data_IF_023985844035
#
_entry.id   IF_023985844035
#
_cell.length_a   1.000
_cell.length_b   1.000
_cell.length_c   1.000
_cell.angle_alpha   90.00
_cell.angle_beta   90.00
_cell.angle_gamma   90.00
#
_symmetry.space_group_name_H-M   'P 1'
#
loop_
_entity.id
_entity.type
_entity.pdbx_description
1 polymer ?
#
# COMPACT_ATOMS: atom_id res chain seq x y z
N UNK A 1 35.32 16.67 -10.88
CA UNK A 1 34.51 17.50 -10.00
C UNK A 1 32.88 17.52 -11.40
N UNK A 2 31.86 17.16 -10.37
CA UNK A 2 30.69 16.84 -11.12
C UNK A 2 29.42 17.99 -10.04
N UNK A 3 28.95 18.94 -9.97
CA UNK A 3 28.24 19.89 -9.62
C UNK A 3 26.55 19.34 -10.23
N UNK A 4 25.30 18.44 -9.67
CA UNK A 4 23.99 18.81 -10.13
C UNK A 4 23.30 19.31 -8.90
N UNK A 5 22.23 19.85 -9.76
CA UNK A 5 21.55 20.37 -8.76
C UNK A 5 19.84 20.47 -10.05
N UNK A 6 18.88 19.76 -9.13
CA UNK A 6 17.51 20.08 -8.93
C UNK A 6 16.37 20.64 -8.31
N UNK A 7 15.62 21.75 -9.00
CA UNK A 7 13.93 21.94 -8.09
C UNK A 7 12.80 21.34 -8.91
N UNK A 8 12.27 21.12 -7.71
CA UNK A 8 10.77 20.71 -8.35
C UNK A 8 9.96 21.12 -7.83
N UNK A 9 8.62 21.45 -8.65
CA UNK A 9 7.40 22.17 -8.16
C UNK A 9 6.66 21.04 -8.50
N UNK A 10 5.65 20.70 -7.72
CA UNK A 10 4.67 20.23 -8.17
C UNK A 10 3.17 20.09 -7.28
N UNK A 11 2.39 19.98 -8.15
CA UNK A 11 1.01 20.65 -7.97
C UNK A 11 0.04 19.25 -8.03
N UNK A 12 -0.59 18.38 -6.91
CA UNK A 12 -1.70 17.77 -7.35
C UNK A 12 -3.07 18.11 -6.40
N UNK A 13 -4.14 17.46 -7.11
CA UNK A 13 -5.29 17.64 -6.66
C UNK A 13 -6.52 16.46 -6.77
N UNK A 14 -6.74 16.04 -6.01
CA UNK A 14 -8.08 15.35 -5.92
C UNK A 14 -9.23 15.63 -5.04
N UNK A 15 -10.43 14.99 -6.13
CA UNK A 15 -11.42 15.71 -5.98
C UNK A 15 -12.36 14.36 -5.92
N UNK A 16 -13.68 14.43 -5.18
CA UNK A 16 -14.65 13.33 -4.58
C UNK A 16 -15.64 14.63 -4.86
N UNK A 17 -16.79 14.95 -6.14
CA UNK A 17 -17.20 15.92 -6.02
C UNK A 17 -18.44 15.77 -5.70
N UNK A 18 -19.15 14.91 -5.32
CA UNK A 18 -20.08 14.50 -4.69
C UNK A 18 -20.34 12.62 -4.71
N UNK A 19 -20.37 12.50 -3.35
CA UNK A 19 -20.49 10.93 -2.86
C UNK A 19 -22.00 10.51 -2.34
N UNK A 20 -22.77 10.15 -2.92
CA UNK A 20 -24.00 10.02 -1.58
C UNK A 20 -23.69 8.32 -0.68
N UNK A 21 -24.52 8.06 -0.27
CA UNK A 21 -24.46 7.18 0.39
C UNK A 21 -25.95 6.89 1.17
N UNK A 22 -26.94 6.23 0.87
CA UNK A 22 -27.90 5.40 1.22
C UNK A 22 -28.06 4.40 2.04
N UNK A 23 -28.64 4.58 3.13
CA UNK A 23 -28.75 3.17 4.27
C UNK A 23 -30.13 3.20 4.08
N UNK A 24 -30.31 1.79 3.83
CA UNK A 24 -31.47 0.75 4.25
C UNK A 24 -31.97 -0.16 5.16
N UNK A 25 -33.10 -0.20 5.49
CA UNK A 25 -33.32 -0.97 6.71
C UNK A 25 -34.31 -1.97 5.97
N UNK A 26 -33.86 -3.42 5.44
CA UNK A 26 -34.61 -4.16 4.50
C UNK A 26 -35.31 -3.07 2.74
N UNK A 27 -36.43 -2.75 2.94
CA UNK A 27 -37.09 -2.40 1.74
C UNK A 27 -37.36 -0.57 2.14
N UNK A 28 -37.05 -0.27 3.31
CA UNK A 28 -37.06 0.65 3.94
C UNK A 28 -36.12 1.99 4.36
N UNK A 29 -35.75 3.09 4.26
CA UNK A 29 -34.56 4.22 4.59
C UNK A 29 -34.64 3.78 6.03
N UNK A 30 -33.36 4.04 6.23
CA UNK A 30 -33.16 4.00 7.69
C UNK A 30 -34.10 5.18 8.60
N UNK A 31 -34.42 5.25 9.79
CA UNK A 31 -35.33 6.56 10.23
C UNK A 31 -34.58 7.49 10.41
N UNK A 32 -33.01 7.61 10.74
CA UNK A 32 -32.39 8.48 11.00
C UNK A 32 -30.86 8.01 10.06
N UNK A 33 -30.09 8.86 9.78
CA UNK A 33 -28.83 9.01 8.98
C UNK A 33 -29.54 8.39 7.98
N UNK A 34 -30.64 8.22 7.35
CA UNK A 34 -30.43 7.66 6.05
C UNK A 34 -30.06 7.59 4.78
N UNK A 35 -29.38 8.62 4.42
CA UNK A 35 -28.61 8.99 3.79
C UNK A 35 -27.43 10.12 4.11
N UNK A 36 -25.88 9.76 3.88
CA UNK A 36 -25.10 10.33 3.91
C UNK A 36 -24.85 11.45 2.57
N UNK A 37 -24.26 12.61 2.15
CA UNK A 37 -23.99 13.29 1.57
C UNK A 37 -22.15 13.73 1.37
N UNK A 38 -21.34 13.73 0.64
CA UNK A 38 -19.96 13.80 0.86
C UNK A 38 -19.74 14.50 -0.05
N UNK A 39 -18.91 16.14 0.06
CA UNK A 39 -17.96 16.76 -1.04
C UNK A 39 -16.18 16.49 -0.38
N UNK A 40 -15.49 16.00 -1.36
CA UNK A 40 -14.43 16.79 -0.84
C UNK A 40 -13.16 17.08 -1.69
N UNK A 41 -11.84 17.68 -1.14
CA UNK A 41 -11.33 17.90 -2.45
C UNK A 41 -9.58 18.10 -1.47
N UNK A 42 -8.79 17.68 -1.90
CA UNK A 42 -6.88 18.06 -1.63
C UNK A 42 -6.54 18.51 -2.76
N UNK A 43 -5.99 19.59 -2.33
CA UNK A 43 -4.57 20.40 -2.79
C UNK A 43 -3.25 20.20 -2.20
N UNK A 44 -2.21 19.47 -2.63
CA UNK A 44 -0.89 19.27 -2.32
C UNK A 44 -0.01 20.38 -3.02
N UNK A 45 0.57 21.12 -2.97
CA UNK A 45 1.89 21.54 -3.28
C UNK A 45 3.11 21.40 -2.45
N UNK A 46 4.15 21.12 -3.68
CA UNK A 46 5.34 20.41 -3.02
C UNK A 46 6.22 21.07 -3.91
N UNK A 47 7.27 21.72 -2.99
CA UNK A 47 8.50 22.08 -3.45
C UNK A 47 10.08 21.64 -3.10
N UNK A 48 10.74 20.93 -3.72
CA UNK A 48 11.68 20.65 -3.47
C UNK A 48 13.20 21.08 -4.07
N UNK A 49 14.32 21.19 -3.17
CA UNK A 49 15.93 21.66 -3.67
C UNK A 49 16.31 20.58 -3.70
N UNK A 50 17.11 20.29 -5.03
CA UNK A 50 18.95 19.26 -4.76
C UNK A 50 19.99 19.85 -4.73
N UNK A 51 20.82 19.86 -4.28
CA UNK A 51 22.18 20.00 -4.62
C UNK A 51 23.51 18.76 -4.49
N UNK A 52 23.91 18.20 -5.36
CA UNK A 52 24.93 17.05 -5.42
C UNK A 52 26.55 17.63 -5.85
N UNK A 53 27.50 17.29 -5.27
CA UNK A 53 28.74 17.48 -5.73
C UNK A 53 29.22 16.14 -5.82
N UNK A 54 29.77 15.79 -7.01
CA UNK A 54 30.62 14.68 -7.05
C UNK A 54 32.07 14.63 -7.45
N UNK A 55 32.70 13.98 -6.91
CA UNK A 55 34.58 14.06 -6.76
C UNK A 55 34.82 12.62 -7.21
N UNK A 56 35.60 12.59 -8.42
CA UNK A 56 36.80 11.19 -8.82
C UNK A 56 37.64 11.32 -8.41
N UNK A 57 38.20 10.19 -7.58
CA UNK A 57 39.60 10.30 -7.30
C UNK A 57 40.16 9.04 -8.14
N UNK A 58 41.63 9.55 -9.32
CA UNK A 58 41.40 8.11 -9.55
C UNK A 58 43.43 7.80 -8.69
N UNK A 59 43.27 6.80 -8.21
CA UNK A 59 44.65 6.43 -7.61
C UNK A 59 45.54 5.64 -7.66
N UNK A 60 45.10 5.21 -9.08
CA UNK A 60 46.42 4.20 -9.95
C UNK A 60 45.69 2.69 -9.56
N UNK A 61 46.31 2.06 -10.67
CA UNK A 61 46.37 0.71 -10.48
C UNK A 61 44.93 -0.14 -10.70
N UNK A 62 43.96 0.79 -11.35
CA UNK A 62 42.66 0.95 -11.46
C UNK A 62 41.57 0.90 -10.69
N UNK A 63 42.36 1.61 -9.29
CA UNK A 63 41.58 1.82 -8.41
C UNK A 63 40.89 3.21 -8.28
N UNK A 64 39.26 3.35 -7.95
CA UNK A 64 39.07 4.56 -8.21
C UNK A 64 38.05 4.83 -6.76
N UNK A 65 38.12 6.25 -6.25
CA UNK A 65 37.26 6.61 -5.09
C UNK A 65 36.26 7.72 -5.64
N UNK A 66 34.84 7.76 -5.70
CA UNK A 66 34.08 8.71 -6.00
C UNK A 66 33.31 9.06 -4.59
N UNK A 67 33.66 10.17 -4.41
CA UNK A 67 32.97 11.19 -3.32
C UNK A 67 31.72 11.80 -3.74
N UNK A 68 30.64 11.65 -3.03
CA UNK A 68 29.49 12.08 -3.13
C UNK A 68 29.35 12.84 -1.79
N UNK A 69 29.02 14.03 -2.06
CA UNK A 69 27.84 14.90 -0.84
C UNK A 69 27.01 15.85 -1.33
N UNK A 70 25.84 15.76 -0.93
CA UNK A 70 24.53 16.73 -1.32
C UNK A 70 23.79 16.95 -0.26
N UNK A 71 23.03 17.63 -0.63
CA UNK A 71 21.68 18.22 0.68
C UNK A 71 20.79 18.35 0.01
N UNK A 72 19.25 18.57 0.82
CA UNK A 72 18.15 18.79 0.14
C UNK A 72 17.24 19.65 0.85
N UNK A 73 16.34 20.40 0.52
CA UNK A 73 15.17 20.78 1.46
C UNK A 73 13.85 20.67 0.76
N UNK A 74 12.94 20.30 1.56
CA UNK A 74 11.49 20.16 0.43
C UNK A 74 10.40 20.51 1.63
N UNK A 75 9.94 21.18 0.90
CA UNK A 75 7.96 22.39 1.66
C UNK A 75 7.21 21.25 1.03
N UNK A 76 5.96 20.66 1.40
CA UNK A 76 4.79 20.24 1.03
C UNK A 76 3.99 20.68 1.91
N UNK A 77 3.29 21.22 1.19
CA UNK A 77 2.03 21.79 1.92
C UNK A 77 0.68 21.11 1.43
N UNK A 78 -0.60 20.67 2.66
CA UNK A 78 -1.92 20.56 2.04
C UNK A 78 -2.83 21.62 2.55
N UNK A 79 -3.90 21.50 1.52
CA UNK A 79 -4.87 22.32 1.83
C UNK A 79 -5.90 21.04 1.41
N UNK A 80 -6.95 20.81 2.65
CA UNK A 80 -8.13 19.54 2.65
C UNK A 80 -9.10 20.83 2.75
N UNK A 81 -10.49 20.12 2.10
CA UNK A 81 -11.47 20.48 2.26
C UNK A 81 -12.46 19.26 2.34
N UNK A 82 -13.67 19.20 3.49
CA UNK A 82 -14.38 17.76 3.56
C UNK A 82 -15.85 18.35 4.11
N UNK A 83 -16.35 18.17 3.57
CA UNK A 83 -18.10 18.99 3.89
C UNK A 83 -19.06 17.69 3.86
N UNK A 84 -19.50 17.47 5.12
CA UNK A 84 -20.68 16.31 5.40
C UNK A 84 -22.40 16.61 5.37
N UNK A 85 -23.24 16.15 4.55
CA UNK A 85 -24.24 16.32 5.04
C UNK A 85 -24.72 14.83 5.52
N UNK A 86 -25.98 14.89 6.59
CA UNK A 86 -26.73 13.67 7.05
C UNK A 86 -28.19 14.33 6.78
N UNK A 87 -28.77 13.17 6.15
CA UNK A 87 -30.52 13.45 5.76
C UNK A 87 -31.47 12.15 6.96
N UNK A 88 -32.29 12.45 7.37
CA UNK A 88 -32.79 11.61 7.66
C UNK A 88 -34.03 11.39 7.08
N UNK A 89 -34.82 10.04 6.99
CA UNK A 89 -35.96 10.05 5.84
C UNK A 89 -37.15 11.14 6.31
N UNK A 90 -37.80 11.65 5.63
CA UNK A 90 -38.35 12.50 5.62
C UNK A 90 -40.00 12.19 6.30
N UNK A 91 -40.46 10.90 6.15
CA UNK A 91 -41.72 10.24 6.19
C UNK A 91 -41.78 9.79 7.61
N UNK A 92 -40.21 9.03 8.04
CA UNK A 92 -40.21 8.18 9.46
C UNK A 92 -40.88 6.46 8.51
N UNK A 93 -41.29 5.80 10.06
CA UNK A 93 -41.39 4.79 9.32
C UNK A 93 -42.68 4.36 8.70
N UNK A 94 -43.21 5.46 7.95
CA UNK A 94 -44.23 5.41 6.53
C UNK A 94 -44.01 5.84 5.61
N UNK A 95 -42.05 5.76 5.60
CA UNK A 95 -42.01 6.13 4.26
C UNK A 95 -42.67 4.81 3.07
N UNK A 96 -42.31 5.34 1.25
CA UNK A 96 -42.66 4.07 1.14
C UNK A 96 -42.03 2.96 0.77
N UNK A 97 -42.29 1.97 0.82
CA UNK A 97 -41.13 0.55 0.41
C UNK A 97 -40.61 1.03 -1.23
N UNK A 98 -39.35 1.12 -1.03
CA UNK A 98 -38.58 1.01 -2.29
C UNK A 98 -38.35 -0.29 -2.78
N UNK A 99 -39.43 -0.63 -3.91
CA UNK A 99 -39.82 -2.04 -4.23
C UNK A 99 -38.56 -2.51 -5.45
N UNK A 100 -37.88 -1.19 -5.59
CA UNK A 100 -37.17 -1.56 -6.98
C UNK A 100 -35.57 -1.43 -6.59
N UNK A 101 -34.69 -2.72 -7.33
CA UNK A 101 -33.73 -2.79 -7.68
C UNK A 101 -32.52 -1.93 -8.81
N UNK A 102 -33.66 -1.25 -9.50
CA UNK A 102 -33.08 -0.33 -10.50
C UNK A 102 -32.99 1.13 -9.35
N UNK A 103 -31.34 1.63 -9.07
CA UNK A 103 -30.84 2.41 -7.85
C UNK A 103 -31.08 3.88 -9.22
N UNK A 104 -31.66 3.90 -10.49
CA UNK A 104 -31.75 4.83 -11.15
C UNK A 104 -32.97 5.26 -10.55
N UNK A 105 -34.21 4.97 -9.94
CA UNK A 105 -35.51 5.73 -9.18
C UNK A 105 -35.34 6.05 -7.54
N UNK A 106 -33.79 6.20 -7.68
CA UNK A 106 -33.48 6.80 -6.33
C UNK A 106 -34.57 8.51 -5.72
N UNK A 107 -34.59 8.94 -6.68
CA UNK A 107 -35.55 10.09 -6.70
C UNK A 107 -37.34 9.53 -5.68
N UNK A 108 -37.43 8.68 -5.78
CA UNK A 108 -38.70 7.98 -5.03
C UNK A 108 -38.54 7.97 -3.81
N UNK A 109 -37.02 8.37 -3.03
CA UNK A 109 -37.07 8.39 -1.86
C UNK A 109 -37.21 9.66 -1.59
N UNK A 110 -37.31 10.07 -0.32
CA UNK A 110 -37.84 11.19 0.74
C UNK A 110 -37.14 11.54 1.56
N UNK A 111 -36.29 12.42 1.38
CA UNK A 111 -35.05 12.70 2.39
C UNK A 111 -35.43 14.04 2.90
N UNK A 112 -35.55 14.52 4.61
CA UNK A 112 -35.22 15.67 5.02
C UNK A 112 -33.85 16.02 5.49
N UNK A 113 -33.29 16.71 5.08
CA UNK A 113 -32.08 18.03 5.48
C UNK A 113 -32.31 17.84 7.60
N UNK A 114 -31.30 17.37 7.81
CA UNK A 114 -31.17 17.33 9.69
C UNK A 114 -30.77 19.09 9.71
N UNK A 115 -32.30 19.55 10.85
CA UNK A 115 -32.42 20.59 11.08
C UNK A 115 -31.08 21.69 11.80
N UNK A 116 -29.77 21.10 12.12
CA UNK A 116 -28.65 21.45 11.92
C UNK A 116 -27.58 20.52 11.36
N UNK A 117 -27.37 21.51 10.25
CA UNK A 117 -26.71 20.46 9.58
C UNK A 117 -25.62 20.29 10.26
N UNK A 118 -24.93 18.76 9.97
CA UNK A 118 -23.53 18.34 10.67
C UNK A 118 -22.36 18.42 9.55
N UNK A 119 -21.92 19.64 9.90
CA UNK A 119 -20.93 19.69 8.74
C UNK A 119 -20.25 18.83 9.69
N UNK A 120 -19.39 17.54 9.39
CA UNK A 120 -18.28 17.35 9.56
C UNK A 120 -17.70 17.87 9.59
N UNK A 121 -16.45 18.02 10.10
CA UNK A 121 -14.99 19.37 10.33
C UNK A 121 -14.25 18.61 10.04
N UNK A 122 -13.46 17.49 10.67
CA UNK A 122 -12.74 17.01 11.05
C UNK A 122 -11.34 16.76 9.96
N UNK A 123 -11.90 16.60 8.87
CA UNK A 123 -10.84 16.31 7.77
C UNK A 123 -11.11 17.67 7.06
N UNK A 124 -11.35 19.25 7.52
CA UNK A 124 -11.24 20.25 7.26
C UNK A 124 -9.59 21.19 7.81
N UNK A 125 -8.69 20.30 7.37
CA UNK A 125 -7.36 20.84 7.76
C UNK A 125 -6.36 21.37 6.85
N UNK A 126 -5.20 22.57 7.29
CA UNK A 126 -3.82 22.47 6.09
C UNK A 126 -2.96 21.67 6.78
N UNK A 127 -2.22 20.94 6.11
CA UNK A 127 -0.86 20.09 6.73
C UNK A 127 0.37 21.10 5.98
N UNK A 128 1.10 20.44 7.04
CA UNK A 128 2.76 20.83 6.28
C UNK A 128 3.62 19.63 6.68
N UNK A 129 4.74 19.24 5.46
CA UNK A 129 5.95 18.82 5.71
C UNK A 129 6.77 19.32 5.56
N UNK A 130 8.03 19.88 6.56
CA UNK A 130 9.36 20.44 5.92
C UNK A 130 10.12 19.24 6.38
N UNK A 131 11.08 18.82 5.23
CA UNK A 131 12.31 17.84 5.37
C UNK A 131 14.06 19.06 5.05
N UNK A 132 14.72 18.79 5.86
CA UNK A 132 16.19 18.98 5.45
C UNK A 132 16.91 17.70 5.60
N UNK A 133 17.55 17.56 4.61
CA UNK A 133 18.76 16.55 4.84
C UNK A 133 20.01 17.03 4.38
N UNK A 134 21.05 15.90 4.66
CA UNK A 134 22.09 15.91 3.97
C UNK A 134 23.02 14.38 3.98
N UNK A 135 23.51 14.49 3.13
CA UNK A 135 24.74 12.97 2.99
C UNK A 135 25.60 13.56 2.41
N UNK A 136 26.79 12.00 2.66
CA UNK A 136 28.00 11.69 2.54
C UNK A 136 27.92 10.29 1.82
N UNK A 137 28.90 10.24 0.66
CA UNK A 137 28.98 8.90 0.62
C UNK A 137 29.97 8.50 -0.52
N UNK A 138 30.94 7.79 -0.42
CA UNK A 138 31.95 6.89 -0.94
C UNK A 138 31.59 5.94 -1.60
N UNK A 139 32.17 5.64 -2.84
CA UNK A 139 32.01 4.67 -3.82
C UNK A 139 33.39 4.13 -4.24
N UNK A 140 34.22 3.10 -3.32
CA UNK A 140 35.24 2.05 -4.01
C UNK A 140 35.18 1.27 -5.05
N UNK A 141 36.38 1.36 -6.30
CA UNK A 141 36.05 0.16 -7.42
C UNK A 141 36.96 0.18 -7.44
N UNK A 142 37.57 -1.21 -7.24
CA UNK A 142 39.12 -2.09 -7.57
C UNK A 142 38.73 -3.56 -7.68
N UNK A 143 38.86 -3.50 -9.27
CA UNK A 143 38.92 -4.63 -9.99
C UNK A 143 38.05 -5.40 -10.12
N UNK A 144 37.35 -6.26 -9.41
CA UNK A 144 35.73 -7.08 -9.28
C UNK A 144 35.05 -6.73 -8.04
N UNK A 145 35.42 -5.56 -7.91
CA UNK A 145 34.50 -5.25 -6.19
C UNK A 145 34.20 -3.64 -6.63
N UNK A 146 33.09 -3.67 -6.36
CA UNK A 146 32.29 -2.21 -5.68
C UNK A 146 31.78 -2.29 -4.49
N UNK A 147 32.47 -1.14 -3.59
CA UNK A 147 31.89 -0.96 -2.34
C UNK A 147 32.04 0.10 -2.52
N UNK A 148 29.69 0.74 -1.73
CA UNK A 148 29.58 1.97 -1.58
C UNK A 148 29.10 1.84 -0.05
N UNK A 149 29.66 2.99 0.70
CA UNK A 149 29.14 3.35 2.11
C UNK A 149 28.77 5.08 1.95
N UNK A 150 27.83 5.17 2.65
CA UNK A 150 27.24 6.40 3.56
C UNK A 150 26.26 6.55 4.45
N UNK A 151 26.03 7.75 4.42
CA UNK A 151 25.23 8.22 5.83
C UNK A 151 24.08 9.69 4.88
N UNK A 152 22.96 9.37 5.69
CA UNK A 152 22.05 10.50 4.96
C UNK A 152 21.53 10.84 6.69
N UNK A 153 21.27 12.16 7.30
CA UNK A 153 20.68 12.50 7.96
C UNK A 153 19.83 13.27 7.76
N UNK A 154 18.60 13.39 8.03
CA UNK A 154 17.08 13.86 7.87
C UNK A 154 16.31 14.79 9.15
N UNK A 155 16.18 15.76 8.79
CA UNK A 155 15.65 16.64 10.11
C UNK A 155 14.13 16.67 9.02
N UNK A 156 12.90 16.04 9.79
CA UNK A 156 11.27 16.49 9.71
C UNK A 156 10.63 17.35 10.82
N UNK A 157 9.94 18.11 10.53
CA UNK A 157 8.87 18.53 10.57
C UNK A 157 7.61 18.61 10.23
N UNK A 158 6.80 17.86 10.61
CA UNK A 158 5.61 17.40 9.91
C UNK A 158 4.08 17.77 10.95
N UNK A 159 3.39 18.41 10.61
CA UNK A 159 2.16 18.85 11.41
C UNK A 159 0.68 18.92 10.82
N UNK A 160 0.05 19.73 11.21
CA UNK A 160 -1.97 19.92 10.96
C UNK A 160 -2.41 21.63 11.47
N UNK A 161 -2.77 22.08 11.41
CA UNK A 161 -3.88 22.91 11.48
C UNK A 161 -5.50 22.36 11.11
N UNK A 162 -6.04 21.93 12.07
CA UNK A 162 -7.86 21.79 11.99
C UNK A 162 -8.50 23.36 11.36
N UNK A 163 -8.91 23.39 10.59
CA UNK A 163 -9.83 24.96 10.06
C UNK A 163 -11.19 25.14 11.52
N UNK A 164 -11.47 24.45 11.45
CA UNK A 164 -13.02 24.11 12.61
C UNK A 164 -12.59 22.85 13.81
N UNK A 165 -11.58 23.02 14.63
CA UNK A 165 -12.16 22.20 15.49
C UNK A 165 -12.94 21.69 16.32
N UNK A 166 -13.17 20.77 16.69
CA UNK A 166 -13.87 20.38 17.72
C UNK A 166 -13.51 20.63 19.06
N UNK A 167 -14.69 20.69 20.26
CA UNK A 167 -14.02 20.65 21.64
C UNK A 167 -13.03 19.68 22.05
N UNK A 168 -13.29 18.64 21.76
CA UNK A 168 -12.36 17.19 22.05
C UNK A 168 -11.12 16.84 21.31
N UNK A 169 -11.03 17.77 20.01
CA UNK A 169 -9.66 18.07 19.22
C UNK A 169 -8.60 18.74 19.22
N UNK A 170 -7.36 17.94 19.72
CA UNK A 170 -6.33 19.44 19.26
C UNK A 170 -6.19 19.81 18.29
N UNK A 171 -6.52 21.46 17.68
CA UNK A 171 -6.77 21.96 17.20
C UNK A 171 -5.09 22.15 15.98
N UNK A 172 -3.63 21.79 16.48
CA UNK A 172 -2.89 21.34 15.84
C UNK A 172 -1.79 20.64 16.28
N UNK A 173 -1.28 19.95 15.47
CA UNK A 173 -0.62 18.81 16.20
C UNK A 173 0.71 19.21 15.39
N UNK A 174 2.32 18.98 15.83
CA UNK A 174 3.40 19.11 15.05
C UNK A 174 4.41 17.54 15.81
N UNK A 175 5.15 17.21 14.49
CA UNK A 175 6.47 16.45 15.08
C UNK A 175 6.84 16.68 14.37
N UNK A 176 8.60 17.00 15.13
CA UNK A 176 9.75 16.86 14.87
C UNK A 176 10.77 15.88 15.30
N UNK A 177 11.01 15.11 13.99
CA UNK A 177 12.58 14.30 14.51
C UNK A 177 13.71 14.15 13.61
N UNK A 178 15.08 13.30 14.17
CA UNK A 178 15.54 14.04 13.23
C UNK A 178 16.02 12.03 13.02
N UNK A 179 16.37 12.02 11.84
CA UNK A 179 16.79 10.43 11.49
C UNK A 179 18.60 10.13 10.89
N UNK A 180 18.93 9.49 11.13
CA UNK A 180 20.28 8.78 10.37
C UNK A 180 20.37 7.50 9.55
N UNK A 181 20.48 8.08 8.69
CA UNK A 181 20.22 6.35 7.88
C UNK A 181 21.70 6.07 7.34
N UNK A 182 22.29 5.53 7.63
CA UNK A 182 23.50 4.61 6.90
C UNK A 182 23.10 3.51 5.55
N UNK A 183 24.09 3.57 5.35
CA UNK A 183 24.14 2.26 4.19
C UNK A 183 25.05 2.03 3.55
N UNK A 184 25.17 0.88 3.47
CA UNK A 184 26.44 0.39 2.50
C UNK A 184 26.10 -0.75 1.62
N UNK A 185 26.74 -1.09 0.24
CA UNK A 185 26.66 -1.75 -0.64
C UNK A 185 28.15 -2.21 -1.25
N UNK A 186 28.14 -4.04 -1.25
CA UNK A 186 29.33 -4.05 -1.40
C UNK A 186 28.74 -5.09 -2.97
N UNK A 187 29.69 -5.07 -4.08
CA UNK A 187 29.08 -5.88 -5.22
C UNK A 187 30.63 -6.31 -5.22
N UNK A 188 30.49 -8.14 -5.73
CA UNK A 188 31.75 -8.76 -6.07
C UNK A 188 31.08 -9.09 -7.37
N UNK A 189 32.01 -9.35 -8.64
CA UNK A 189 31.60 -9.31 -9.76
C UNK A 189 32.32 -10.99 -9.86
N UNK A 190 31.47 -11.81 -10.01
CA UNK A 190 32.67 -13.58 -9.75
C UNK A 190 32.72 -13.54 -11.46
N UNK A 191 32.09 -13.47 -11.99
CA UNK A 191 32.43 -14.07 -13.27
C UNK A 191 32.01 -12.59 -14.15
N UNK A 192 32.12 -12.40 -15.68
CA UNK A 192 31.57 -11.23 -16.37
C UNK A 192 30.08 -10.99 -16.33
N UNK A 193 29.36 -11.99 -15.88
CA UNK A 193 27.96 -12.19 -16.59
C UNK A 193 27.28 -11.96 -14.82
N UNK A 194 27.63 -12.55 -13.67
CA UNK A 194 27.48 -12.58 -12.54
C UNK A 194 27.96 -12.26 -11.68
N UNK A 195 27.16 -12.12 -10.32
CA UNK A 195 27.53 -10.73 -9.35
C UNK A 195 26.90 -11.44 -7.68
N UNK A 196 27.64 -11.27 -7.04
CA UNK A 196 27.29 -11.05 -5.61
C UNK A 196 26.99 -9.82 -5.05
N UNK A 197 26.24 -9.56 -4.49
CA UNK A 197 25.57 -8.47 -3.47
C UNK A 197 25.21 -8.53 -2.61
N UNK A 198 25.69 -7.40 -1.79
CA UNK A 198 25.37 -7.59 -0.09
C UNK A 198 25.14 -5.97 0.30
N UNK A 199 23.88 -5.82 0.63
CA UNK A 199 23.47 -4.48 1.31
C UNK A 199 23.03 -4.48 2.58
N UNK A 200 23.16 -3.16 2.91
CA UNK A 200 22.47 -2.96 4.60
C UNK A 200 22.36 -1.54 4.09
N UNK A 201 20.92 -1.09 4.99
CA UNK A 201 20.29 0.56 4.35
C UNK A 201 19.16 0.25 5.53
N UNK A 202 19.68 1.63 6.62
CA UNK A 202 18.47 2.07 7.49
C UNK A 202 17.31 3.20 6.30
N UNK A 203 16.45 2.83 6.62
CA UNK A 203 15.26 3.71 5.63
C UNK A 203 14.07 3.94 6.79
N UNK A 204 13.12 4.86 6.50
CA UNK A 204 12.03 5.86 7.49
C UNK A 204 10.80 5.32 6.44
N UNK A 205 10.01 5.57 6.75
CA UNK A 205 8.00 5.58 6.82
C UNK A 205 7.71 6.51 7.73
N UNK A 206 7.50 7.90 7.07
CA UNK A 206 7.06 8.86 8.13
C UNK A 206 4.80 8.54 7.73
N UNK A 207 4.36 8.83 8.85
CA UNK A 207 2.84 9.05 8.48
C UNK A 207 2.43 9.78 7.65
N UNK A 208 1.43 9.21 6.80
CA UNK A 208 0.52 10.60 6.10
C UNK A 208 -0.01 11.58 6.78
N UNK A 209 -0.74 12.71 5.81
CA UNK A 209 -0.93 14.09 6.99
C UNK A 209 -2.54 13.31 6.93
N UNK A 210 -3.34 12.64 6.43
CA UNK A 210 -4.17 11.73 7.05
C UNK A 210 -4.51 10.91 8.11
N UNK A 211 -3.14 10.21 8.04
CA UNK A 211 -3.20 9.40 9.27
C UNK A 211 -2.88 10.08 10.62
N UNK A 212 -2.31 11.61 10.86
CA UNK A 212 -1.81 12.06 11.88
C UNK A 212 -3.02 13.21 12.73
N UNK A 213 -4.04 13.15 11.73
CA UNK A 213 -5.08 14.64 11.29
C UNK A 213 -6.13 13.85 12.81
N UNK A 214 -6.23 14.07 13.61
CA UNK A 214 -7.75 13.99 14.58
C UNK A 214 -9.16 13.57 14.22
N UNK A 215 -9.24 12.83 13.04
CA UNK A 215 -10.42 12.95 12.46
C UNK A 215 -11.56 12.00 12.94
N UNK A 216 -12.85 11.71 12.67
CA UNK A 216 -13.56 10.47 12.71
C UNK A 216 -14.99 11.05 11.67
N UNK A 217 -14.50 9.68 10.96
CA UNK A 217 -15.50 9.53 9.55
C UNK A 217 -16.15 8.30 9.93
N UNK A 218 -17.16 8.31 8.97
CA UNK A 218 -18.25 6.64 8.96
C UNK A 218 -18.45 6.63 7.39
N UNK A 219 -17.43 5.71 7.45
CA UNK A 219 -17.37 4.60 5.99
C UNK A 219 -18.30 3.74 6.33
N UNK A 220 -18.13 2.97 4.52
CA UNK A 220 -18.94 1.80 4.63
C UNK A 220 -19.11 0.79 5.54
N UNK A 221 -17.84 0.18 5.86
CA UNK A 221 -17.77 -0.80 6.97
C UNK A 221 -17.20 -0.75 8.24
N UNK A 222 -16.68 0.39 8.61
CA UNK A 222 -16.07 0.96 10.01
C UNK A 222 -16.01 2.05 9.95
N UNK A 223 -16.23 3.23 11.12
CA UNK A 223 -15.71 4.50 11.55
C UNK A 223 -14.33 4.23 11.86
N UNK A 224 -14.01 5.18 11.03
CA UNK A 224 -12.43 5.11 10.62
C UNK A 224 -12.19 6.49 11.54
N UNK A 225 -10.45 6.75 11.54
CA UNK A 225 -9.93 7.94 12.97
C UNK A 225 -8.48 7.93 13.05
N UNK A 226 -8.15 8.99 12.69
CA UNK A 226 -6.96 9.51 12.36
C UNK A 226 -5.96 9.40 13.67
N UNK A 227 -4.80 9.25 13.87
CA UNK A 227 -4.33 8.88 14.89
C UNK A 227 -2.98 10.32 15.29
N UNK A 228 -2.99 11.05 15.64
CA UNK A 228 -1.69 12.03 16.19
C UNK A 228 -0.91 11.59 17.23
N UNK A 229 -0.87 10.80 17.57
CA UNK A 229 0.45 10.12 18.59
C UNK A 229 1.20 9.34 17.69
N UNK A 230 0.82 8.72 16.48
CA UNK A 230 1.52 8.08 15.52
C UNK A 230 2.96 8.15 15.28
N UNK A 231 3.97 7.16 15.73
CA UNK A 231 5.45 7.60 15.41
C UNK A 231 5.86 7.01 13.79
N UNK A 232 7.06 7.77 13.22
CA UNK A 232 7.65 7.47 11.87
C UNK A 232 8.15 5.81 12.02
N UNK A 233 8.14 5.35 11.40
CA UNK A 233 8.50 3.25 11.23
C UNK A 233 10.13 4.17 10.84
N UNK A 234 11.08 3.12 11.35
CA UNK A 234 12.76 3.09 11.27
C UNK A 234 12.45 1.35 10.92
N UNK A 235 13.32 0.84 9.58
CA UNK A 235 13.31 0.17 8.96
C UNK A 235 15.05 0.01 8.51
N UNK A 236 16.12 -0.90 9.66
CA UNK A 236 16.71 -1.98 8.66
C UNK A 236 16.80 -3.03 7.74
N UNK A 237 17.56 -2.76 6.97
CA UNK A 237 17.29 -3.85 5.75
C UNK A 237 18.50 -4.50 5.52
N UNK A 238 18.74 -5.89 5.26
CA UNK A 238 20.01 -6.51 4.90
C UNK A 238 19.74 -7.65 3.98
N UNK A 239 20.17 -7.19 2.92
CA UNK A 239 20.14 -8.22 1.56
C UNK A 239 20.97 -9.02 1.30
N UNK A 240 21.23 -9.91 0.50
CA UNK A 240 22.33 -10.84 0.22
C UNK A 240 21.61 -11.44 -0.98
N UNK A 241 22.14 -11.20 -2.41
CA UNK A 241 21.96 -11.74 -3.76
C UNK A 241 22.80 -11.95 -5.01
N UNK A 242 22.80 -13.11 -5.49
CA UNK A 242 23.46 -13.58 -6.65
C UNK A 242 22.61 -13.20 -7.75
N UNK A 243 23.17 -12.96 -8.66
CA UNK A 243 22.73 -12.08 -9.87
C UNK A 243 23.58 -12.94 -11.03
N UNK A 244 22.54 -13.66 -12.11
CA UNK A 244 23.60 -14.46 -13.01
C UNK A 244 22.99 -13.81 -15.04
N UNK A 245 23.48 -12.91 -15.53
CA UNK A 245 23.19 -12.57 -16.98
C UNK A 245 23.33 -13.70 -17.71
N UNK A 246 23.12 -14.51 -18.16
CA UNK A 246 23.91 -15.58 -19.57
C UNK A 246 24.07 -14.72 -20.58
N UNK A 247 22.57 -13.84 -21.06
CA UNK A 247 22.36 -13.20 -22.08
C UNK A 247 21.91 -11.55 -21.83
N UNK A 248 22.25 -10.64 -22.36
CA UNK A 248 21.45 -9.47 -22.16
C UNK A 248 19.96 -9.44 -22.11
N UNK A 249 19.46 -10.40 -22.36
CA UNK A 249 17.42 -10.44 -22.39
C UNK A 249 17.18 -12.04 -21.64
N UNK A 250 18.65 -12.72 -20.74
CA UNK A 250 18.07 -13.87 -19.59
C UNK A 250 19.07 -13.67 -18.54
N UNK A 251 17.98 -13.66 -17.40
CA UNK A 251 18.80 -13.24 -15.82
C UNK A 251 18.49 -14.68 -14.98
N UNK A 252 19.47 -14.73 -14.31
CA UNK A 252 18.82 -15.70 -13.05
C UNK A 252 19.16 -14.98 -11.67
N UNK A 253 18.43 -15.01 -10.54
CA UNK A 253 18.46 -13.98 -9.52
C UNK A 253 17.84 -15.34 -8.51
N UNK A 254 18.73 -15.39 -7.26
CA UNK A 254 18.07 -15.42 -5.87
C UNK A 254 18.51 -14.75 -4.92
N UNK A 255 18.17 -14.08 -3.47
CA UNK A 255 18.62 -13.55 -3.02
C UNK A 255 17.74 -14.06 -1.44
N UNK A 256 18.40 -13.44 -0.41
CA UNK A 256 17.89 -13.56 1.27
C UNK A 256 17.60 -12.12 1.37
N UNK A 257 16.61 -11.34 2.40
CA UNK A 257 16.76 -10.61 3.24
C UNK A 257 16.02 -10.46 4.45
N UNK A 258 16.36 -9.86 5.02
CA UNK A 258 16.28 -10.02 6.85
C UNK A 258 15.35 -8.20 7.20
N UNK A 259 14.80 -7.42 7.38
CA UNK A 259 14.68 -5.96 7.63
C UNK A 259 13.55 -6.62 8.98
N UNK A 260 14.37 -5.48 9.69
CA UNK A 260 14.02 -5.24 11.59
C UNK A 260 13.47 -4.16 11.04
N UNK A 261 11.99 -3.70 11.89
CA UNK A 261 10.82 -2.65 11.65
C UNK A 261 10.51 -2.19 12.35
N UNK A 262 11.21 -0.91 13.48
CA UNK A 262 10.50 -0.52 14.36
C UNK A 262 9.32 0.43 14.32
N UNK A 263 8.48 0.32 15.08
CA UNK A 263 7.29 1.13 15.21
C UNK A 263 6.56 1.21 13.52
N UNK A 264 6.55 -0.35 12.84
CA UNK A 264 5.77 0.24 11.77
C UNK A 264 4.33 0.35 11.97
N UNK A 265 3.48 1.43 11.23
CA UNK A 265 2.30 1.73 10.72
C UNK A 265 1.13 0.93 10.43
N UNK A 266 0.22 -0.05 11.42
CA UNK A 266 -0.60 -0.82 10.68
C UNK A 266 -2.06 -0.18 10.71
N UNK A 267 -3.04 -0.30 10.39
CA UNK A 267 -4.72 -0.35 10.82
C UNK A 267 -5.03 -1.06 11.65
N UNK A 268 -5.56 -0.68 12.64
CA UNK A 268 -6.36 -2.38 13.46
C UNK A 268 -7.61 -1.49 13.95
N UNK A 269 -8.74 -2.53 13.78
CA UNK A 269 -10.15 -2.62 14.36
C UNK A 269 -9.93 -1.89 16.14
N UNK A 270 -10.48 -1.41 16.50
CA UNK A 270 -9.96 -0.93 18.21
C UNK A 270 -11.29 -0.12 18.50
N UNK A 271 -11.51 -0.71 19.73
CA UNK A 271 -13.06 -0.09 20.82
C UNK A 271 -12.19 0.53 21.55
N UNK A 272 -13.16 1.68 21.08
CA UNK A 272 -13.20 3.05 22.30
C UNK A 272 -14.74 3.31 22.47
N UNK A 273 -14.82 3.22 24.15
CA UNK A 273 -15.84 3.25 24.46
C UNK A 273 -16.79 2.22 23.90
N UNK A 274 -18.36 2.51 23.44
CA UNK A 274 -18.95 1.41 22.56
C UNK A 274 -18.76 1.83 21.45
N UNK A 275 -18.09 1.92 20.85
CA UNK A 275 -17.89 2.27 18.85
C UNK A 275 -16.23 1.70 18.92
N UNK A 276 -16.15 0.86 17.52
CA UNK A 276 -15.13 0.73 17.33
C UNK A 276 -14.73 0.92 16.07
N UNK A 277 -13.22 1.54 16.15
CA UNK A 277 -12.52 2.57 15.01
C UNK A 277 -11.66 1.78 14.10
N UNK A 278 -11.63 1.84 12.98
CA UNK A 278 -10.21 1.55 12.05
C UNK A 278 -9.27 2.84 12.34
N UNK A 279 -8.48 2.28 12.54
CA UNK A 279 -7.89 3.56 12.99
C UNK A 279 -6.06 3.23 13.13
N UNK A 280 -4.98 4.06 12.09
CA UNK A 280 -3.73 3.65 12.20
C UNK A 280 -2.82 3.45 13.29
N UNK A 281 -2.21 2.86 13.50
CA UNK A 281 -1.39 2.27 15.26
C UNK A 281 0.08 1.75 14.97
N UNK A 282 0.85 2.08 15.74
CA UNK A 282 2.39 1.43 15.76
C UNK A 282 1.68 0.39 16.69
N UNK A 283 1.83 -0.45 16.69
CA UNK A 283 1.70 -2.22 17.46
C UNK A 283 2.89 -2.68 18.11
N UNK A 284 3.92 -2.07 17.49
CA UNK A 284 5.04 -2.40 18.33
C UNK A 284 6.60 -2.97 17.30
N UNK A 285 7.23 -3.96 17.35
CA UNK A 285 8.53 -3.91 16.14
C UNK A 285 8.06 -5.58 15.07
N UNK A 286 8.48 -5.24 14.33
CA UNK A 286 8.84 -6.38 13.66
C UNK A 286 10.02 -6.80 12.87
N UNK A 287 9.42 -8.01 12.52
CA UNK A 287 10.55 -8.93 11.42
C UNK A 287 10.45 -9.29 10.49
N UNK A 288 10.62 -9.09 8.98
CA UNK A 288 10.58 -9.79 7.56
C UNK A 288 11.92 -10.61 7.29
N UNK A 289 11.51 -11.68 7.36
CA UNK A 289 12.65 -12.74 6.64
C UNK A 289 12.01 -13.36 5.36
N UNK A 290 12.74 -13.59 4.47
CA UNK A 290 12.74 -14.15 3.68
C UNK A 290 13.50 -14.50 2.02
N UNK A 291 13.18 -15.03 0.71
CA UNK A 291 13.85 -15.95 0.14
C UNK A 291 13.01 -15.37 -1.25
N UNK A 292 13.98 -14.99 -2.34
CA UNK A 292 13.50 -14.05 -3.30
C UNK A 292 13.95 -14.88 -4.69
N UNK A 293 13.07 -15.76 -5.90
CA UNK A 293 13.99 -15.94 -7.24
C UNK A 293 13.54 -15.31 -8.31
N UNK A 294 14.03 -14.96 -8.88
CA UNK A 294 13.66 -14.36 -10.12
C UNK A 294 14.34 -15.08 -11.70
N UNK A 295 13.79 -15.25 -12.83
CA UNK A 295 13.69 -16.20 -13.59
C UNK A 295 13.42 -15.15 -14.91
N UNK A 296 14.11 -15.22 -15.90
CA UNK A 296 13.77 -15.05 -17.39
C UNK A 296 14.78 -15.83 -18.38
N UNK A 297 14.09 -16.20 -18.61
CA UNK A 297 14.79 -17.62 -19.91
C UNK A 297 14.10 -17.48 -21.20
N UNK A 298 14.46 -17.62 -22.67
CA UNK A 298 14.45 -17.22 -23.83
C UNK A 298 14.24 -18.71 -24.60
N UNK A 299 14.34 -19.60 -25.21
CA UNK A 299 14.23 -20.52 -26.22
C UNK A 299 13.44 -20.10 -27.97
N UNK A 300 14.43 -19.73 -28.44
CA UNK A 300 13.89 -19.07 -29.24
C UNK A 300 12.70 -17.95 -29.84
N UNK A 301 11.29 -18.36 -29.76
CA UNK A 301 10.07 -18.15 -30.20
C UNK A 301 9.37 -18.41 -28.73
N UNK A 302 9.97 -18.92 -27.44
CA UNK A 302 9.05 -19.09 -26.36
C UNK A 302 9.98 -18.45 -25.14
N UNK A 303 9.60 -18.51 -24.26
CA UNK A 303 10.22 -17.52 -23.45
C UNK A 303 9.37 -17.66 -21.98
N UNK A 304 10.23 -17.84 -20.86
CA UNK A 304 9.70 -17.58 -19.58
C UNK A 304 10.18 -17.06 -18.57
N UNK A 305 9.12 -16.44 -17.78
CA UNK A 305 9.04 -15.22 -16.44
C UNK A 305 8.62 -16.00 -15.78
N UNK A 306 9.77 -16.12 -14.46
CA UNK A 306 9.24 -16.14 -13.14
C UNK A 306 9.46 -15.73 -12.33
N UNK A 307 9.18 -14.98 -11.11
CA UNK A 307 9.53 -14.47 -9.85
C UNK A 307 8.47 -15.23 -8.70
N UNK A 308 9.72 -15.90 -7.34
CA UNK A 308 8.56 -16.71 -6.04
C UNK A 308 9.37 -15.63 -4.93
N UNK A 309 8.50 -15.02 -4.16
CA UNK A 309 9.19 -14.61 -2.77
C UNK A 309 8.57 -15.31 -2.05
N UNK A 310 9.03 -15.94 -0.73
CA UNK A 310 8.94 -16.58 0.65
C UNK A 310 8.99 -14.83 1.59
N UNK A 311 7.97 -15.02 2.49
CA UNK A 311 8.41 -14.06 3.50
C UNK A 311 7.94 -14.78 4.92
N UNK A 312 8.50 -15.09 5.51
CA UNK A 312 7.97 -14.88 7.19
C UNK A 312 8.28 -13.80 8.15
N UNK A 313 7.05 -13.46 8.29
CA UNK A 313 6.63 -12.01 9.07
C UNK A 313 6.47 -12.02 10.45
N UNK A 314 6.58 -11.41 10.86
CA UNK A 314 6.32 -11.35 12.79
C UNK A 314 6.46 -10.16 13.34
N UNK A 315 4.91 -9.64 13.38
CA UNK A 315 4.79 -8.84 15.26
C UNK A 315 3.99 -9.31 16.40
N UNK A 316 4.58 -8.81 17.59
CA UNK A 316 3.80 -9.87 18.66
C UNK A 316 2.90 -8.38 19.50
N UNK A 317 1.76 -8.57 19.17
CA UNK A 317 0.75 -7.74 19.84
C UNK A 317 -0.08 -8.07 20.97
N UNK A 318 -0.20 -7.12 22.18
CA UNK A 318 -1.06 -7.62 23.05
C UNK A 318 -2.60 -7.56 22.61
N UNK A 319 -3.17 -8.35 23.06
CA UNK A 319 -4.82 -8.50 22.37
C UNK A 319 -5.80 -9.07 23.55
N UNK A 320 -7.16 -8.44 23.67
CA UNK A 320 -8.05 -8.93 24.34
C UNK A 320 -8.38 -9.64 24.36
N UNK A 321 -9.11 -10.82 25.36
CA UNK A 321 -9.42 -12.26 25.47
C UNK A 321 -10.40 -12.19 26.90
N UNK A 322 -11.33 -12.67 26.23
CA UNK A 322 -12.65 -13.05 27.51
C UNK A 322 -12.19 -14.23 28.21
N UNK A 323 -12.14 -14.21 29.56
CA UNK A 323 -11.94 -15.52 30.69
C UNK A 323 -13.52 -15.30 31.46
N UNK A 324 -14.60 -16.38 31.09
CA UNK A 324 -15.29 -15.71 32.04
C UNK A 324 -16.10 -14.69 32.00
N UNK A 325 -16.31 -13.45 32.99
CA UNK A 325 -16.88 -12.07 33.06
C UNK A 325 -15.56 -11.57 32.84
N UNK A 326 -14.60 -12.07 33.07
CA UNK A 326 -13.51 -10.42 33.01
C UNK A 326 -12.86 -10.41 31.40
N UNK A 327 -12.77 -9.06 30.83
CA UNK A 327 -11.41 -9.28 29.95
C UNK A 327 -9.77 -9.15 30.49
N UNK A 328 -9.43 -9.97 29.68
CA UNK A 328 -7.70 -9.87 29.98
C UNK A 328 -7.10 -9.70 28.85
N UNK A 329 -5.31 -9.48 28.87
CA UNK A 329 -4.65 -9.22 27.58
C UNK A 329 -3.91 -10.86 27.64
N UNK A 330 -3.63 -10.90 26.47
CA UNK A 330 -2.53 -11.83 26.04
C UNK A 330 -1.97 -11.54 24.75
N UNK A 331 -0.43 -12.03 24.74
CA UNK A 331 0.24 -12.00 23.73
C UNK A 331 -0.16 -12.74 22.02
N UNK A 332 -0.44 -11.98 21.35
CA UNK A 332 -0.45 -12.90 19.92
C UNK A 332 0.50 -12.43 19.24
N UNK A 333 1.26 -13.50 18.31
CA UNK A 333 1.97 -13.64 17.31
C UNK A 333 1.27 -13.76 15.80
N UNK A 334 1.60 -12.59 14.95
CA UNK A 334 0.98 -12.86 13.69
C UNK A 334 1.88 -12.23 12.61
N UNK A 335 1.59 -11.97 11.46
CA UNK A 335 2.25 -11.65 10.35
C UNK A 335 2.24 -9.84 10.48
N UNK A 336 2.99 -8.74 9.95
CA UNK A 336 2.11 -7.77 9.37
C UNK A 336 0.97 -7.54 8.81
N UNK A 337 0.28 -6.64 9.04
CA UNK A 337 -0.97 -6.68 7.49
C UNK A 337 -0.50 -6.56 6.43
N UNK A 338 -1.55 -7.37 5.47
CA UNK A 338 -1.09 -7.25 4.06
C UNK A 338 -0.14 -7.76 3.68
N UNK A 339 0.92 -8.63 4.48
CA UNK A 339 1.81 -9.44 4.00
C UNK A 339 1.38 -11.20 3.99
N UNK A 340 1.67 -11.15 2.66
CA UNK A 340 1.39 -12.48 2.27
C UNK A 340 2.84 -13.07 2.75
N UNK A 341 2.89 -14.59 2.90
CA UNK A 341 3.97 -15.34 2.93
C UNK A 341 4.31 -15.90 1.72
N UNK A 342 3.89 -16.17 0.33
CA UNK A 342 3.68 -16.47 -0.70
C UNK A 342 3.43 -15.46 -1.62
N UNK A 343 4.43 -14.95 -2.67
CA UNK A 343 3.66 -14.39 -3.89
C UNK A 343 5.00 -15.22 -5.26
N UNK A 344 3.94 -15.34 -5.79
CA UNK A 344 4.61 -15.70 -7.21
C UNK A 344 3.98 -15.08 -8.60
N UNK A 345 4.52 -15.35 -9.68
CA UNK A 345 4.38 -14.79 -11.19
C UNK A 345 5.19 -15.83 -11.86
N UNK A 346 4.09 -16.04 -12.87
CA UNK A 346 4.55 -16.85 -13.91
C UNK A 346 4.28 -16.44 -15.06
N UNK A 347 4.72 -15.97 -16.37
CA UNK A 347 4.97 -15.40 -17.67
C UNK A 347 5.17 -16.44 -18.84
N UNK A 348 4.38 -17.11 -19.44
CA UNK A 348 4.67 -17.74 -20.58
C UNK A 348 4.47 -16.92 -21.62
N UNK A 349 5.76 -16.58 -22.29
CA UNK A 349 5.82 -16.10 -23.61
C UNK A 349 5.96 -16.47 -25.15
N UNK A 350 5.43 -15.89 -25.86
CA UNK A 350 5.48 -16.50 -26.91
C UNK A 350 6.05 -14.93 -28.07
N UNK A 351 7.20 -15.18 -28.77
CA UNK A 351 7.34 -14.45 -30.04
C UNK A 351 7.41 -15.07 -30.99
N UNK A 352 7.46 -14.57 -32.52
CA UNK A 352 7.79 -14.93 -33.35
C UNK A 352 7.57 -13.83 -34.39
N UNK A 353 8.96 -13.24 -34.58
CA UNK A 353 9.31 -11.88 -35.50
C UNK A 353 9.19 -12.10 -36.70
N UNK A 354 9.09 -13.83 -37.42
CA UNK A 354 8.92 -14.16 -38.97
C UNK A 354 7.79 -13.93 -39.34
N UNK A 355 6.86 -14.46 -38.65
CA UNK A 355 5.25 -14.47 -38.58
C UNK A 355 4.62 -13.18 -37.80
N UNK A 356 4.96 -12.22 -37.14
CA UNK A 356 4.40 -11.47 -36.49
C UNK A 356 3.61 -11.86 -35.43
N UNK A 357 3.73 -12.42 -34.86
CA UNK A 357 3.04 -13.12 -33.65
C UNK A 357 3.17 -12.90 -32.37
N UNK A 358 3.12 -11.97 -31.66
CA UNK A 358 3.53 -12.28 -29.87
C UNK A 358 2.22 -12.15 -28.58
N UNK A 359 2.67 -13.04 -27.86
CA UNK A 359 1.48 -13.71 -27.09
C UNK A 359 2.11 -13.29 -25.50
N UNK A 360 1.32 -13.73 -24.49
CA UNK A 360 1.77 -13.87 -23.20
C UNK A 360 0.35 -14.70 -22.29
N UNK A 361 0.66 -15.91 -21.89
CA UNK A 361 -0.05 -16.13 -20.42
C UNK A 361 0.57 -15.76 -19.52
N UNK A 362 -0.09 -14.92 -18.13
CA UNK A 362 0.55 -14.28 -17.20
C UNK A 362 0.14 -15.33 -16.21
N UNK A 363 0.24 -15.55 -14.80
CA UNK A 363 -0.13 -16.19 -14.01
C UNK A 363 0.16 -15.87 -12.73
N UNK A 364 -0.64 -14.89 -11.70
CA UNK A 364 0.06 -13.98 -10.61
C UNK A 364 -0.78 -15.09 -9.28
N UNK A 365 0.16 -15.56 -8.46
CA UNK A 365 -0.08 -15.95 -7.42
C UNK A 365 0.18 -15.09 -5.84
N UNK A 366 -0.84 -14.38 -4.79
CA UNK A 366 -0.73 -13.82 -3.84
C UNK A 366 -1.24 -14.72 -2.55
N UNK A 367 -0.67 -15.20 -1.76
CA UNK A 367 -1.05 -16.20 -0.75
C UNK A 367 -1.58 -15.57 0.80
N UNK A 368 -2.65 -16.56 1.12
CA UNK A 368 -3.43 -15.64 2.31
C UNK A 368 -2.86 -14.78 3.41
N UNK A 369 -3.18 -13.56 3.65
CA UNK A 369 -2.94 -12.34 4.06
C UNK A 369 -3.63 -11.78 5.29
N UNK A 370 -3.31 -11.30 5.78
CA UNK A 370 -3.76 -10.47 7.20
C UNK A 370 -4.55 -9.52 6.69
N UNK A 371 -5.75 -9.56 6.67
CA UNK A 371 -6.91 -7.93 5.95
C UNK A 371 -6.81 -7.19 7.51
N UNK A 372 -7.59 -7.01 8.15
CA UNK A 372 -7.78 -6.60 9.24
C UNK A 372 -7.63 -6.91 10.89
N UNK A 373 -6.50 -5.76 11.42
CA UNK A 373 -6.56 -6.54 12.61
C UNK A 373 -6.85 -5.95 13.86
N UNK A 374 -8.01 -7.01 14.61
CA UNK A 374 -9.19 -7.40 15.68
C UNK A 374 -7.98 -6.66 16.70
N UNK A 375 -8.96 -6.19 17.70
CA UNK A 375 -8.48 -6.43 18.96
C UNK A 375 -8.79 -6.96 20.22
N UNK A 376 -9.44 -8.14 19.79
CA UNK A 376 -9.56 -9.66 20.47
C UNK A 376 -8.60 -10.64 19.68
N UNK A 377 -8.18 -11.39 20.52
CA UNK A 377 -7.80 -12.30 20.35
C UNK A 377 -8.19 -13.44 19.06
N UNK A 378 -7.65 -13.91 18.14
CA UNK A 378 -7.73 -14.86 17.16
C UNK A 378 -8.76 -13.91 16.00
N UNK A 379 -9.42 -13.19 16.66
CA UNK A 379 -10.13 -12.54 15.74
C UNK A 379 -10.15 -11.48 14.29
N UNK A 380 -8.90 -11.95 14.16
CA UNK A 380 -8.34 -10.87 12.97
C UNK A 380 -8.90 -11.34 11.83
N UNK A 381 -9.46 -10.45 10.60
CA UNK A 381 -9.69 -10.86 9.43
C UNK A 381 -8.80 -11.25 8.24
N UNK A 382 -8.77 -12.45 7.88
CA UNK A 382 -7.79 -12.40 6.48
C UNK A 382 -8.45 -12.55 5.52
N UNK A 383 -7.63 -12.53 4.24
CA UNK A 383 -7.90 -12.76 2.86
C UNK A 383 -7.48 -14.04 2.28
N UNK A 384 -8.08 -14.62 2.07
CA UNK A 384 -7.82 -16.05 0.99
C UNK A 384 -6.85 -15.95 -0.01
N UNK A 385 -5.83 -16.97 -0.02
CA UNK A 385 -4.64 -16.98 -1.23
C UNK A 385 -5.60 -16.66 -2.81
N UNK A 386 -5.68 -16.15 -3.60
CA UNK A 386 -6.14 -15.79 -4.93
C UNK A 386 -4.89 -16.29 -6.08
N UNK A 387 -5.37 -16.85 -7.63
CA UNK A 387 -4.91 -16.95 -8.62
C UNK A 387 -5.51 -15.78 -9.41
N UNK A 388 -4.98 -15.12 -9.92
CA UNK A 388 -5.06 -14.24 -11.05
C UNK A 388 -4.64 -14.76 -12.81
N UNK A 389 -5.38 -14.96 -13.19
CA UNK A 389 -4.54 -15.76 -15.42
C UNK A 389 -5.01 -14.45 -16.10
N UNK A 390 -4.37 -14.05 -16.72
CA UNK A 390 -3.96 -13.28 -17.75
C UNK A 390 -3.77 -13.78 -19.20
N UNK A 391 -4.46 -13.22 -20.83
CA UNK A 391 -3.68 -13.85 -21.52
C UNK A 391 -3.92 -12.62 -22.80
N UNK A 392 -2.69 -12.37 -23.16
CA UNK A 392 -3.01 -11.67 -24.49
C UNK A 392 -2.01 -11.98 -25.55
N UNK A 393 -2.63 -11.79 -27.06
CA UNK A 393 -2.01 -12.01 -27.94
C UNK A 393 -2.06 -10.95 -29.30
N UNK A 394 -1.11 -10.88 -30.04
CA UNK A 394 -0.73 -9.52 -31.04
C UNK A 394 -0.12 -10.43 -32.14
N UNK A 395 -1.03 -9.84 -33.23
CA UNK A 395 -0.88 -10.11 -34.38
C UNK A 395 -0.22 -8.85 -35.32
N UNK A 396 1.09 -8.61 -35.88
CA UNK A 396 1.39 -7.44 -36.19
C UNK A 396 1.72 -8.30 -38.11
N UNK A 397 1.25 -6.83 -38.89
CA UNK A 397 1.52 -7.19 -40.30
C UNK A 397 2.54 -6.16 -40.83
N UNK A 398 2.70 -6.67 -42.40
CA UNK A 398 3.87 -5.99 -42.29
C UNK A 398 3.44 -4.74 -43.31
N UNK A 399 2.07 -4.21 -43.40
CA UNK A 399 1.75 -3.18 -43.59
C UNK A 399 1.51 -2.24 -42.40
N UNK A 400 2.21 -2.26 -41.31
CA UNK A 400 1.86 -1.67 -40.43
C UNK A 400 0.88 -1.60 -39.56
N UNK A 401 -0.43 -2.83 -39.09
CA UNK A 401 -1.46 -2.93 -38.93
C UNK A 401 -0.91 -3.91 -37.91
N UNK A 402 -1.22 -3.60 -36.68
CA UNK A 402 -1.14 -5.10 -35.31
C UNK A 402 -3.04 -5.13 -34.74
N UNK A 403 -3.50 -6.24 -34.85
CA UNK A 403 -4.58 -6.42 -34.20
C UNK A 403 -3.68 -7.53 -32.88
N UNK A 404 -4.52 -6.84 -31.63
CA UNK A 404 -4.47 -7.51 -30.45
C UNK A 404 -5.88 -7.82 -29.50
N UNK A 405 -5.75 -8.91 -28.59
CA UNK A 405 -6.84 -9.04 -28.11
C UNK A 405 -5.99 -9.58 -26.59
N UNK A 406 -6.69 -8.75 -26.05
CA UNK A 406 -6.25 -9.30 -24.03
C UNK A 406 -7.57 -9.61 -23.59
N UNK A 407 -7.33 -10.79 -22.63
CA UNK A 407 -8.17 -11.13 -21.55
C UNK A 407 -8.00 -10.99 -20.13
N UNK A 408 -8.45 -10.16 -19.10
CA UNK A 408 -8.11 -10.13 -17.80
C UNK A 408 -8.73 -11.40 -16.90
N UNK A 409 -8.50 -11.60 -15.92
CA UNK A 409 -8.93 -12.15 -14.68
C UNK A 409 -9.31 -13.49 -15.24
N UNK A 410 -8.79 -13.97 -16.23
CA UNK A 410 -9.71 -15.68 -16.68
C UNK A 410 -10.35 -16.56 -15.65
N UNK A 411 -9.72 -16.63 -14.86
CA UNK A 411 -10.37 -17.40 -13.66
C UNK A 411 -11.43 -17.13 -12.71
N UNK A 412 -11.50 -15.46 -12.74
CA UNK A 412 -12.97 -15.01 -12.17
C UNK A 412 -12.98 -15.65 -10.24
N UNK A 413 -11.60 -15.89 -9.72
CA UNK A 413 -11.34 -16.05 -8.37
C UNK A 413 -11.77 -15.44 -7.56
N UNK A 414 -12.87 -15.28 -6.68
CA UNK A 414 -13.25 -14.82 -6.01
C UNK A 414 -12.07 -14.17 -4.89
N UNK A 415 -12.05 -12.77 -4.67
CA UNK A 415 -11.49 -12.75 -3.27
C UNK A 415 -12.51 -12.77 -2.11
N UNK A 416 -12.05 -13.29 -1.01
CA UNK A 416 -12.40 -13.88 0.18
C UNK A 416 -12.00 -13.46 1.72
N UNK A 417 -12.64 -12.77 2.60
CA UNK A 417 -12.41 -12.72 3.50
C UNK A 417 -13.08 -13.02 4.53
N UNK A 418 -12.43 -14.09 5.76
CA UNK A 418 -12.61 -14.83 6.85
C UNK A 418 -12.24 -14.25 8.12
N UNK A 419 -12.88 -15.20 9.20
CA UNK A 419 -12.35 -14.95 10.43
C UNK A 419 -12.03 -16.16 10.75
N UNK A 420 -10.89 -16.30 11.43
CA UNK A 420 -11.14 -17.95 12.35
C UNK A 420 -11.61 -18.30 12.96
N UNK A 421 -12.14 -19.84 12.70
CA UNK A 421 -12.88 -20.25 13.85
C UNK A 421 -12.22 -20.35 15.63
N UNK A 422 -12.29 -19.47 16.30
CA UNK A 422 -12.04 -19.04 17.44
C UNK A 422 -13.00 -18.79 18.85
N UNK A 423 -12.36 -18.38 19.87
CA UNK A 423 -13.64 -18.41 20.99
C UNK A 423 -15.08 -18.06 20.65
N UNK A 424 -14.73 -16.67 19.86
CA UNK A 424 -16.10 -15.79 18.91
C UNK A 424 -17.09 -16.30 18.27
N UNK A 425 -16.32 -17.41 17.63
CA UNK A 425 -16.80 -18.09 16.49
C UNK A 425 -17.44 -19.64 16.72
N UNK A 426 -17.16 -19.95 17.82
CA UNK A 426 -17.12 -21.97 17.99
C UNK A 426 -18.49 -22.05 17.46
N UNK A 427 -19.67 -20.99 17.69
CA UNK A 427 -21.12 -21.60 17.27
C UNK A 427 -21.40 -21.06 16.07
N UNK A 428 -20.73 -20.40 15.28
CA UNK A 428 -20.99 -19.89 13.98
C UNK A 428 -21.35 -20.55 13.10
N UNK A 429 -22.41 -20.87 12.15
CA UNK A 429 -22.15 -22.06 11.14
C UNK A 429 -21.53 -20.99 10.47
N UNK A 430 -20.55 -22.12 9.45
CA UNK A 430 -19.17 -21.75 9.01
C UNK A 430 -19.75 -22.43 7.37
N UNK A 431 -20.09 -21.58 6.24
CA UNK A 431 -19.70 -22.72 5.10
C UNK A 431 -18.78 -23.02 4.17
N UNK A 432 -17.40 -22.60 5.20
CA UNK A 432 -15.94 -23.18 5.05
C UNK A 432 -16.03 -24.75 5.63
N UNK A 433 -15.44 -25.82 4.82
CA UNK A 433 -14.86 -26.88 5.42
C UNK A 433 -14.12 -26.52 5.90
N UNK A 434 -12.85 -26.06 6.40
CA UNK A 434 -12.17 -25.77 7.60
C UNK A 434 -12.45 -25.34 8.64
N UNK A 435 -14.18 -24.42 8.78
CA UNK A 435 -15.02 -24.21 10.11
C UNK A 435 -14.79 -22.77 10.06
N UNK A 436 -13.89 -21.92 9.83
CA UNK A 436 -13.10 -20.39 9.11
C UNK A 436 -14.89 -19.77 8.97
N UNK A 437 -15.07 -18.81 9.52
CA UNK A 437 -16.52 -17.81 9.26
C UNK A 437 -15.89 -17.04 7.50
N UNK A 438 -16.96 -17.09 6.30
CA UNK A 438 -16.57 -15.86 6.09
C UNK A 438 -17.06 -14.58 6.22
N UNK A 439 -16.60 -13.93 6.02
CA UNK A 439 -16.62 -12.19 6.49
C UNK A 439 -16.96 -11.49 5.02
N UNK A 440 -16.66 -11.87 3.77
CA UNK A 440 -16.77 -11.14 2.42
C UNK A 440 -16.57 -11.92 1.50
N UNK A 441 -17.21 -12.45 0.41
CA UNK A 441 -16.84 -12.59 -0.79
C UNK A 441 -16.95 -12.01 -2.43
N UNK A 442 -16.33 -11.56 -2.49
CA UNK A 442 -16.04 -10.42 -3.93
C UNK A 442 -16.04 -10.76 -5.21
N UNK A 443 -16.59 -11.08 -6.35
CA UNK A 443 -16.00 -11.53 -7.81
C UNK A 443 -16.16 -9.52 -8.79
N UNK A 444 -15.22 -10.01 -9.63
CA UNK A 444 -14.81 -9.15 -9.81
C UNK A 444 -14.64 -9.04 -11.62
N UNK A 445 -15.33 -10.20 -11.71
CA UNK A 445 -15.23 -10.33 -13.23
C UNK A 445 -13.99 -10.74 -14.20
N UNK A 446 -14.69 -11.22 -15.30
CA UNK A 446 -13.51 -11.37 -16.57
C UNK A 446 -14.27 -10.09 -17.52
N UNK A 447 -12.41 -9.12 -18.06
CA UNK A 447 -12.55 -8.27 -18.95
C UNK A 447 -12.03 -8.66 -20.40
N UNK A 448 -12.50 -8.45 -21.68
CA UNK A 448 -11.92 -8.63 -22.74
C UNK A 448 -11.99 -7.42 -23.58
N UNK A 449 -10.44 -7.22 -23.80
CA UNK A 449 -10.54 -6.40 -25.34
C UNK A 449 -9.78 -6.57 -26.45
N UNK A 450 -10.67 -5.82 -27.45
CA UNK A 450 -10.26 -6.34 -28.80
C UNK A 450 -10.00 -4.79 -29.14
N UNK A 451 -8.77 -4.57 -30.21
CA UNK A 451 -7.91 -3.38 -30.31
C UNK A 451 -7.02 -3.67 -31.97
N UNK A 452 -6.99 -2.19 -32.22
CA UNK A 452 -6.23 -2.56 -34.04
C UNK A 452 -5.47 -1.41 -32.99
N UNK A 453 -4.03 -1.56 -33.89
CA UNK A 453 -2.80 -0.09 -34.11
C UNK A 453 -2.07 -0.23 -35.14
N UNK A 454 -2.13 0.42 -35.55
CA UNK A 454 -0.92 1.37 -36.97
C UNK A 454 -0.36 2.23 -36.26
N UNK A 455 1.00 1.65 -36.73
CA UNK A 455 2.55 2.17 -36.55
C UNK A 455 2.54 2.86 -37.98
N UNK A 456 2.50 4.18 -37.85
CA UNK A 456 3.31 5.41 -38.73
C UNK A 456 4.88 5.12 -39.32
#
# INVERSE_FOLDING_TARGET
LRLNWSAVLSKAYSETPDNTEIYMQGTHLQNTNSAIRRWEHNSDKDKAGYVDLMYKWNLGGGSVLDFSVGGMYRDKKRDSFFNEYTFDSATGSKDPQYQGTDWNNYDELLFAARKYGNISDPLNYDATEKIGAGYGMVKYTYGRWELIGGVRVEHTNQGYTLKFPTESADPKGNQKYTDVLPSFHAKYGVHENANLRLSYARSINRPSFFEIVPYSIINEDYKEKGNPDLKHTVADNVDFRYEFFPKSSEQFMIGAFYKYLKDPIEYGLLNEGQDTYYKPMNFGNATNLGLEVDIMKYFNWFGIKANYTYTHSKITTEKRIMEGSEVKQVSQSRPLFGQAAHVANLSLLFKSTKYGWEGQLAGSYTGKRLSDISNWYEDDIWEDGYIQLDASVEKSFKNGISLFAKASNLLDTPLLRYIHKGPHTENVNSERTDGNVIERKEWHGQSFMLGIRYKL
#
